data_IF_654177675236
#
_entry.id   IF_654177675236
#
_cell.length_a   1.000
_cell.length_b   1.000
_cell.length_c   1.000
_cell.angle_alpha   90.00
_cell.angle_beta   90.00
_cell.angle_gamma   90.00
#
_symmetry.space_group_name_H-M   'P 1'
#
loop_
_entity.id
_entity.type
_entity.pdbx_description
1 polymer ?
#
# COMPACT_ATOMS: atom_id res chain seq x y z
N UNK A 1 -14.64 -6.74 20.53
CA UNK A 1 -13.45 -6.98 19.95
C UNK A 1 -13.64 -6.50 18.32
N UNK A 2 -12.78 -4.71 18.11
CA UNK A 2 -12.52 -4.39 17.07
C UNK A 2 -12.24 -5.04 15.76
N UNK A 3 -12.75 -5.07 15.06
CA UNK A 3 -12.09 -5.58 13.74
C UNK A 3 -10.36 -5.34 13.37
N UNK A 4 -9.54 -5.80 12.95
CA UNK A 4 -8.20 -5.66 12.95
C UNK A 4 -8.27 -4.88 11.17
N UNK A 5 -7.35 -3.47 11.32
CA UNK A 5 -7.43 -2.83 10.93
C UNK A 5 -7.03 -4.20 9.05
N UNK A 6 -7.14 -3.08 8.08
CA UNK A 6 -6.66 -3.15 6.45
C UNK A 6 -5.64 -2.43 6.59
N UNK A 7 -4.43 -3.55 6.24
CA UNK A 7 -2.80 -2.89 5.95
C UNK A 7 -2.98 -2.78 4.35
N UNK A 8 -2.58 -1.93 3.41
CA UNK A 8 -1.98 -1.37 2.14
C UNK A 8 -0.32 -1.82 2.19
N UNK A 9 -0.19 -2.36 1.70
CA UNK A 9 1.23 -2.77 1.12
C UNK A 9 1.55 -2.97 -0.57
N UNK A 10 3.08 -2.00 -0.38
CA UNK A 10 3.60 -2.32 -1.64
C UNK A 10 4.35 -3.26 -1.91
N UNK A 11 4.70 -4.69 -3.03
CA UNK A 11 5.13 -5.25 -3.27
C UNK A 11 6.92 -4.76 -3.79
N UNK A 12 8.23 -5.36 -3.81
CA UNK A 12 9.37 -4.94 -4.33
C UNK A 12 8.87 -5.17 -6.15
N UNK A 13 8.13 -5.00 -6.93
CA UNK A 13 7.70 -5.10 -8.29
C UNK A 13 6.65 -3.60 -8.47
N UNK A 14 6.39 -2.93 -7.22
CA UNK A 14 5.21 -1.91 -7.02
C UNK A 14 3.62 -2.53 -7.33
N UNK A 15 3.22 -3.42 -7.34
CA UNK A 15 2.12 -4.02 -7.11
C UNK A 15 1.58 -3.74 -5.54
N UNK A 16 0.41 -3.38 -5.38
CA UNK A 16 -0.40 -3.06 -4.33
C UNK A 16 -1.54 -4.02 -3.84
N UNK A 17 -1.56 -4.44 -3.18
CA UNK A 17 -2.41 -4.90 -2.29
C UNK A 17 -2.91 -4.71 -1.19
N UNK A 18 -3.77 -5.10 -0.40
CA UNK A 18 -4.40 -4.87 0.87
C UNK A 18 -5.35 -5.96 1.33
N UNK A 19 -5.19 -6.00 2.68
CA UNK A 19 -5.79 -7.41 3.55
C UNK A 19 -5.31 -7.06 5.00
N UNK A 20 -5.27 -8.23 5.71
CA UNK A 20 -4.92 -8.09 7.03
C UNK A 20 -3.58 -8.39 7.26
N UNK A 21 -3.24 -9.91 6.54
CA UNK A 21 -1.81 -10.49 6.41
C UNK A 21 -0.97 -9.59 5.48
N UNK A 22 0.26 -8.69 5.51
CA UNK A 22 0.72 -8.45 4.35
C UNK A 22 1.44 -9.60 3.83
N UNK A 23 1.65 -9.70 2.13
CA UNK A 23 2.31 -10.54 1.84
C UNK A 23 3.94 -10.32 2.29
N UNK A 24 4.85 -11.69 2.08
CA UNK A 24 6.22 -11.65 2.58
C UNK A 24 7.24 -10.75 1.58
N UNK A 25 7.84 -9.91 2.10
CA UNK A 25 8.94 -8.93 1.70
C UNK A 25 8.20 -7.21 1.06
N UNK A 26 6.32 -7.18 1.41
CA UNK A 26 5.61 -6.08 1.26
C UNK A 26 6.08 -5.13 1.94
N UNK A 27 6.17 -4.14 1.86
CA UNK A 27 6.33 -2.88 2.60
C UNK A 27 4.91 -2.29 2.66
N UNK A 28 4.39 -2.29 3.96
CA UNK A 28 2.96 -2.10 4.64
C UNK A 28 3.32 -0.11 4.68
N UNK A 29 2.37 0.53 4.16
CA UNK A 29 2.74 1.80 3.61
C UNK A 29 1.39 2.49 4.22
N UNK A 30 0.23 2.07 4.53
CA UNK A 30 -1.06 2.25 5.36
C UNK A 30 -1.88 1.54 6.08
N UNK A 31 -2.89 2.33 6.38
CA UNK A 31 -3.86 1.26 6.95
C UNK A 31 -5.43 1.70 7.20
N UNK A 32 -6.10 1.02 6.56
CA UNK A 32 -7.32 1.69 7.15
C UNK A 32 -8.90 0.87 8.22
N UNK A 33 -9.37 1.46 8.73
CA UNK A 33 -10.00 0.48 9.18
C UNK A 33 -10.89 -0.27 9.01
N UNK A 34 -11.53 -0.08 7.45
CA UNK A 34 -12.58 -0.84 6.75
C UNK A 34 -11.50 -1.16 5.19
N UNK A 35 -11.83 -2.36 4.97
CA UNK A 35 -11.49 -3.10 4.14
C UNK A 35 -12.39 -2.16 2.74
N UNK A 36 -13.15 -1.71 2.42
CA UNK A 36 -13.81 -1.08 1.36
C UNK A 36 -13.44 0.51 1.33
N UNK A 37 -12.81 1.09 2.91
CA UNK A 37 -11.92 2.11 2.08
C UNK A 37 -10.32 2.26 1.79
N UNK A 38 -9.81 1.15 2.57
CA UNK A 38 -8.25 0.93 1.72
C UNK A 38 -8.55 0.14 -0.02
N UNK A 39 -9.24 -0.36 -0.02
CA UNK A 39 -10.40 -0.82 -1.80
C UNK A 39 -10.48 0.79 -2.64
N UNK A 40 -11.37 1.51 -1.95
CA UNK A 40 -11.64 2.91 -2.71
C UNK A 40 -10.39 3.64 -2.71
N UNK A 41 -9.50 4.02 -1.80
CA UNK A 41 -8.15 4.61 -2.59
C UNK A 41 -7.39 3.97 -3.18
N UNK A 42 -7.09 2.82 -2.86
CA UNK A 42 -5.97 2.19 -4.10
C UNK A 42 -6.66 2.61 -5.11
N UNK A 43 -7.37 1.84 -5.62
CA UNK A 43 -8.01 1.97 -6.94
C UNK A 43 -8.46 3.35 -7.65
N UNK A 44 -8.48 4.07 -6.54
CA UNK A 44 -8.70 5.88 -6.89
C UNK A 44 -7.06 6.87 -7.09
N UNK A 45 -6.29 5.58 -6.32
CA UNK A 45 -4.47 6.68 -6.52
C UNK A 45 -3.59 5.58 -7.61
N UNK A 46 -4.03 4.46 -7.77
CA UNK A 46 -2.83 3.24 -8.06
C UNK A 46 -3.23 3.46 -9.63
N UNK A 47 -2.10 3.18 -10.12
CA UNK A 47 -2.31 2.65 -11.73
C UNK A 47 -2.47 1.55 -12.44
N UNK A 48 -3.53 1.68 -12.41
CA UNK A 48 -4.15 0.13 -13.45
C UNK A 48 -3.01 -0.02 -13.95
N UNK A 49 -3.12 -2.10 -14.32
CA UNK A 49 -2.15 -2.52 -15.59
C UNK A 49 -3.38 -2.98 -16.32
N UNK A 50 -2.83 -3.44 -17.69
CA UNK A 50 -3.81 -3.26 -18.67
C UNK A 50 -4.80 -4.62 -18.79
N UNK A 51 -4.28 -5.40 -17.54
CA UNK A 51 -5.41 -6.49 -17.23
C UNK A 51 -6.94 -5.69 -16.48
N UNK A 52 -6.73 -4.59 -16.09
CA UNK A 52 -7.86 -3.95 -15.12
C UNK A 52 -7.87 -4.53 -13.60
N UNK A 53 -7.10 -5.59 -13.55
CA UNK A 53 -6.61 -6.56 -12.16
C UNK A 53 -5.67 -6.04 -11.13
N UNK A 54 -4.67 -5.82 -11.64
CA UNK A 54 -3.92 -5.16 -10.81
C UNK A 54 -3.29 -3.73 -10.50
N UNK A 55 -3.25 -3.45 -9.21
CA UNK A 55 -2.70 -2.05 -9.10
C UNK A 55 -1.48 -1.68 -8.95
N UNK A 56 -0.65 -0.86 -9.49
CA UNK A 56 0.70 -0.37 -8.70
C UNK A 56 0.37 0.69 -8.24
N UNK A 57 1.52 1.10 -7.36
CA UNK A 57 1.84 2.27 -6.94
C UNK A 57 2.70 3.27 -7.74
N UNK A 58 2.35 4.59 -8.05
CA UNK A 58 3.16 5.08 -9.15
C UNK A 58 4.49 5.53 -8.54
N UNK A 59 5.37 5.31 -9.54
CA UNK A 59 6.55 5.08 -9.43
C UNK A 59 7.77 4.65 -9.39
N UNK A 60 6.89 2.89 -8.38
CA UNK A 60 7.55 2.49 -7.94
C UNK A 60 8.54 1.14 -9.44
N UNK A 61 7.17 0.64 -9.79
CA UNK A 61 7.56 0.17 -11.06
C UNK A 61 8.62 0.78 -12.12
N UNK A 62 8.91 1.62 -11.88
CA UNK A 62 9.44 2.89 -12.92
C UNK A 62 11.19 3.03 -12.25
N UNK A 63 11.40 2.76 -10.86
CA UNK A 63 12.54 2.79 -9.86
C UNK A 63 13.60 1.95 -10.47
N UNK A 64 14.74 2.60 -10.92
CA UNK A 64 16.15 2.08 -11.42
C UNK A 64 16.63 1.08 -10.32
N UNK A 65 16.44 1.55 -8.80
CA UNK A 65 16.99 0.67 -7.80
C UNK A 65 15.59 0.43 -6.19
N UNK A 66 16.41 0.38 -5.28
CA UNK A 66 16.03 -0.42 -4.01
C UNK A 66 15.41 1.04 -3.54
N UNK A 67 16.63 2.71 -3.30
CA UNK A 67 16.45 3.20 -2.90
C UNK A 67 15.42 4.23 -3.61
N UNK A 68 14.78 4.67 -4.92
CA UNK A 68 14.36 4.84 -5.82
C UNK A 68 12.66 4.53 -5.20
N UNK A 69 12.83 2.96 -5.38
CA UNK A 69 11.51 2.35 -4.88
C UNK A 69 10.63 2.71 -3.94
N UNK A 70 11.70 2.74 -2.86
CA UNK A 70 11.32 3.15 -1.44
C UNK A 70 10.71 4.71 -0.77
N UNK A 71 11.83 5.29 -1.77
CA UNK A 71 11.17 6.81 -2.09
C UNK A 71 9.96 7.19 -2.61
N UNK A 72 9.86 6.42 -3.91
CA UNK A 72 8.16 6.29 -4.58
C UNK A 72 7.61 5.45 -4.06
N UNK A 73 7.00 4.55 -3.09
CA UNK A 73 6.48 4.03 -2.26
C UNK A 73 5.96 5.14 -1.06
N UNK A 74 6.43 5.85 -0.30
CA UNK A 74 6.67 6.94 0.27
C UNK A 74 6.20 7.90 0.14
N UNK A 75 6.61 8.90 -1.04
CA UNK A 75 5.74 9.64 -1.96
C UNK A 75 4.35 8.91 -2.08
N UNK A 76 4.03 7.90 -2.21
CA UNK A 76 2.66 7.19 -2.92
C UNK A 76 1.77 7.28 -1.88
N UNK A 77 2.71 6.38 -0.67
CA UNK A 77 1.50 6.43 0.70
C UNK A 77 1.19 8.49 0.56
N UNK A 78 1.85 9.06 0.83
CA UNK A 78 1.79 10.30 1.69
C UNK A 78 0.62 11.05 0.66
N UNK A 79 0.64 10.84 -0.71
CA UNK A 79 -0.39 10.76 -1.60
C UNK A 79 -1.62 10.53 -1.05
N UNK A 80 -1.90 8.97 -0.98
CA UNK A 80 -2.67 8.46 -0.77
C UNK A 80 -3.41 8.50 0.40
N UNK A 81 -2.51 9.01 1.62
CA UNK A 81 -3.22 9.44 2.89
C UNK A 81 -3.62 10.53 2.87
N UNK A 82 -3.59 11.29 2.29
CA UNK A 82 -4.27 13.06 1.98
C UNK A 82 -5.61 12.10 1.42
N UNK A 83 -6.58 11.06 1.89
CA UNK A 83 -8.09 10.50 1.73
C UNK A 83 -8.41 10.05 3.05
N UNK A 84 -9.63 10.80 3.40
CA UNK A 84 -9.99 10.42 4.95
C UNK A 84 -9.73 8.71 4.83
N UNK A 85 -9.86 8.38 5.86
CA UNK A 85 -9.72 7.02 6.87
C UNK A 85 -9.00 6.11 6.55
N UNK A 86 -7.85 6.64 5.96
CA UNK A 86 -6.43 5.93 6.29
C UNK A 86 -5.60 6.50 7.30
N UNK A 87 -4.73 5.77 7.69
CA UNK A 87 -3.37 6.42 8.70
C UNK A 87 -2.14 6.32 8.13
N UNK A 88 -1.41 6.57 7.69
CA UNK A 88 0.19 6.04 7.26
C UNK A 88 0.90 5.43 8.06
N UNK A 89 1.51 4.10 7.24
CA UNK A 89 2.63 3.76 8.27
C UNK A 89 3.82 4.33 7.57
N UNK A 90 5.03 4.63 8.69
CA UNK A 90 6.37 4.02 8.13
C UNK A 90 6.93 3.05 8.41
N UNK A 91 7.68 2.20 7.34
CA UNK A 91 8.24 0.91 6.68
C UNK A 91 9.57 1.08 8.07
N UNK A 92 10.37 -0.17 8.51
CA UNK A 92 9.85 -0.88 8.08
C UNK A 92 8.40 -1.55 9.28
N UNK A 93 7.49 -2.15 9.08
CA UNK A 93 6.31 -2.59 9.78
C UNK A 93 6.41 -3.62 9.85
N UNK A 94 6.88 -4.41 11.46
CA UNK A 94 6.87 -5.64 11.94
C UNK A 94 5.51 -5.90 12.34
N UNK A 95 4.64 -6.88 11.79
CA UNK A 95 3.29 -7.22 12.32
C UNK A 95 3.63 -7.50 13.73
N UNK A 96 3.17 -7.15 14.39
CA UNK A 96 3.48 -7.96 16.04
C UNK A 96 1.99 -9.30 16.17
N UNK A 97 2.78 -10.44 16.01
CA UNK A 97 2.09 -11.77 16.44
C UNK A 97 1.30 -11.46 17.37
N UNK A 98 0.46 -11.95 17.37
CA UNK A 98 -1.29 -11.62 18.83
C UNK A 98 -1.12 -13.43 19.50
#
# INVERSE_FOLDING_TARGET
>A
MSKPPTLISVHPGGQVVWGRTPPAGALVIASAARYRDARSAVQAAARHARDGRRYFASGVPEAENERQAMAAALAWRDWLCKRDGLTPIDPPYVQQEA
#
